data_IF_617263047015
#
_entry.id   IF_617263047015
#
_cell.length_a   1.000
_cell.length_b   1.000
_cell.length_c   1.000
_cell.angle_alpha   90.00
_cell.angle_beta   90.00
_cell.angle_gamma   90.00
#
_symmetry.space_group_name_H-M   'P 1'
#
loop_
_entity.id
_entity.type
_entity.pdbx_description
1 polymer ?
#
# COMPACT_ATOMS: atom_id res chain seq x y z
N UNK A 1 7.17 -16.92 1.59
CA UNK A 1 6.51 -15.14 1.38
C UNK A 1 5.36 -14.73 1.35
N UNK A 2 4.33 -16.02 1.04
CA UNK A 2 2.98 -15.26 0.83
C UNK A 2 2.86 -15.14 3.03
N UNK A 3 3.71 -15.71 3.85
CA UNK A 3 3.28 -15.99 4.88
C UNK A 3 3.91 -14.43 5.55
N UNK A 4 5.22 -13.86 5.17
CA UNK A 4 5.25 -13.05 5.49
C UNK A 4 4.60 -12.00 4.94
N UNK A 5 3.45 -12.02 4.39
CA UNK A 5 2.74 -10.95 4.42
C UNK A 5 1.11 -10.95 5.30
N UNK A 6 0.21 -10.16 5.79
CA UNK A 6 -0.54 -9.90 6.95
C UNK A 6 -1.64 -10.24 6.15
N UNK A 7 -1.87 -9.82 5.47
CA UNK A 7 -2.43 -10.33 4.92
C UNK A 7 -3.41 -11.56 3.68
N UNK A 8 -2.07 -12.05 3.55
CA UNK A 8 -1.84 -13.58 2.99
C UNK A 8 -2.49 -13.53 1.56
N UNK A 9 -2.08 -12.42 0.72
CA UNK A 9 -2.04 -12.39 -0.66
C UNK A 9 -1.29 -11.51 -1.03
N UNK A 10 -0.99 -11.55 -2.53
CA UNK A 10 -0.22 -10.38 -2.84
C UNK A 10 -1.00 -9.43 -4.09
N UNK A 11 -0.29 -8.23 -3.40
CA UNK A 11 -1.18 -6.93 -4.36
C UNK A 11 -1.54 -7.29 -5.57
N UNK A 12 -2.50 -7.00 -6.12
CA UNK A 12 -3.02 -6.60 -7.19
C UNK A 12 -2.87 -5.09 -7.92
N UNK A 13 -2.74 -5.35 -9.34
CA UNK A 13 -2.96 -4.25 -10.00
C UNK A 13 -3.90 -3.05 -9.13
N UNK A 14 -4.92 -3.01 -9.33
CA UNK A 14 -6.16 -2.47 -8.73
C UNK A 14 -5.66 -2.04 -7.31
N UNK A 15 -4.87 -2.61 -6.16
CA UNK A 15 -4.63 -2.39 -5.08
C UNK A 15 -3.52 -1.00 -5.42
N UNK A 16 -2.75 -1.19 -6.37
CA UNK A 16 -1.78 -0.09 -6.65
C UNK A 16 -2.57 0.96 -7.22
N UNK A 17 -3.45 0.98 -8.49
CA UNK A 17 -4.29 1.65 -9.02
C UNK A 17 -5.05 2.62 -7.72
N UNK A 18 -5.85 1.99 -7.15
CA UNK A 18 -6.89 2.66 -5.73
C UNK A 18 -6.04 3.34 -5.20
N UNK A 19 -4.60 3.33 -4.71
CA UNK A 19 -3.63 3.82 -4.29
C UNK A 19 -3.36 4.85 -4.89
N UNK A 20 -3.10 5.45 -5.97
CA UNK A 20 -2.64 6.28 -7.21
C UNK A 20 -3.87 6.88 -7.04
N UNK A 21 -5.24 6.92 -7.24
CA UNK A 21 -6.39 7.36 -7.36
C UNK A 21 -6.75 8.22 -6.05
N UNK A 22 -6.29 7.44 -4.90
CA UNK A 22 -6.58 8.41 -3.55
C UNK A 22 -5.42 9.15 -3.45
N UNK A 23 -4.00 9.03 -3.91
CA UNK A 23 -3.19 10.40 -3.85
C UNK A 23 -3.59 11.26 -4.85
N UNK A 24 -3.73 10.86 -5.42
CA UNK A 24 -4.62 12.31 -7.00
C UNK A 24 -5.86 13.09 -6.41
N UNK A 25 -6.25 12.45 -5.63
CA UNK A 25 -7.86 13.14 -5.23
C UNK A 25 -7.36 14.38 -4.33
N UNK A 26 -8.21 14.86 -3.69
CA UNK A 26 -8.29 16.06 -2.62
C UNK A 26 -8.39 15.27 -1.03
N UNK A 27 -8.97 14.14 -1.23
CA UNK A 27 -8.61 13.12 0.08
C UNK A 27 -7.15 12.68 0.81
N UNK A 28 -6.67 12.77 -0.32
CA UNK A 28 -5.00 13.14 0.13
C UNK A 28 -4.39 14.20 0.63
N UNK A 29 -5.28 15.41 0.74
CA UNK A 29 -4.33 16.71 0.51
C UNK A 29 -3.16 17.07 1.53
N UNK A 30 -3.44 16.79 2.69
CA UNK A 30 -2.03 16.68 3.81
C UNK A 30 -1.37 15.54 3.92
N UNK A 31 -1.16 14.34 2.52
CA UNK A 31 -0.12 13.43 2.47
C UNK A 31 0.79 13.75 1.81
N UNK A 32 2.20 14.17 2.33
CA UNK A 32 3.19 14.43 1.43
C UNK A 32 4.28 14.33 2.03
N UNK A 33 5.58 13.82 1.01
CA UNK A 33 6.71 13.11 1.30
C UNK A 33 6.83 11.91 2.10
N UNK A 34 5.68 10.89 1.53
CA UNK A 34 6.24 9.66 2.58
C UNK A 34 6.43 8.68 1.61
N UNK A 35 6.62 7.32 1.56
CA UNK A 35 6.46 6.03 0.96
C UNK A 35 5.10 5.61 1.58
N UNK A 36 4.39 5.19 0.45
CA UNK A 36 3.32 4.62 1.38
C UNK A 36 3.37 3.28 0.73
N UNK A 37 3.63 2.08 1.49
CA UNK A 37 3.60 0.76 1.01
C UNK A 37 2.70 -0.12 0.58
N UNK A 38 2.35 -0.49 -0.81
CA UNK A 38 1.00 -1.27 -0.94
C UNK A 38 1.51 -2.89 -0.95
N UNK A 39 1.58 -3.49 -0.09
CA UNK A 39 2.41 -4.87 0.21
C UNK A 39 1.93 -5.48 0.69
N UNK A 40 0.47 -5.53 1.37
CA UNK A 40 -0.11 -6.10 2.22
C UNK A 40 0.40 -6.07 3.81
N UNK A 41 1.51 -5.43 3.66
CA UNK A 41 1.71 -5.07 5.44
C UNK A 41 3.22 -5.98 5.17
N UNK A 42 3.64 -6.44 4.22
CA UNK A 42 4.74 -6.97 4.28
C UNK A 42 6.22 -6.42 4.53
N UNK A 43 6.24 -5.01 4.67
CA UNK A 43 7.71 -4.22 4.54
C UNK A 43 7.68 -4.07 6.58
N UNK A 44 5.81 -4.03 6.95
CA UNK A 44 6.11 -3.92 8.43
C UNK A 44 6.30 -5.37 9.09
N UNK A 45 6.28 -6.69 8.84
CA UNK A 45 6.51 -7.76 9.32
C UNK A 45 8.36 -7.75 9.61
N UNK A 46 8.34 -6.99 8.27
CA UNK A 46 10.42 -7.44 8.38
C UNK A 46 11.43 -6.91 9.82
N UNK A 47 10.76 -6.15 10.28
CA UNK A 47 11.17 -4.84 11.37
C UNK A 47 11.27 -5.73 12.44
#
# INVERSE_FOLDING_TARGET
>A
MMEKIPLRRFADVDDVVDTIVYLLSDRSAMINGVILPVDGGFTAYAS
#
